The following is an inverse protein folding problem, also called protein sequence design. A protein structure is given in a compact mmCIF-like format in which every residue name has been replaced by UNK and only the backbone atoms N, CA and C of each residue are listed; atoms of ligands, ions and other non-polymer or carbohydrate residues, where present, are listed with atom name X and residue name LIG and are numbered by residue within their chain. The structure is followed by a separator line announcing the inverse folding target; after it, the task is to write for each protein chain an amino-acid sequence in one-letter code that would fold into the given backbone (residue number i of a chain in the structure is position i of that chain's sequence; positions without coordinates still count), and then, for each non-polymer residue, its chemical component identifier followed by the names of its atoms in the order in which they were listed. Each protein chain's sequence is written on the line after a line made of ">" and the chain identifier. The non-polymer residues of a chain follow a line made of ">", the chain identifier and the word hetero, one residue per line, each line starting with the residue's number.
data_IF_550967604725
#
_entry.id   IF_550967604725
#
_cell.length_a   1.000
_cell.length_b   1.000
_cell.length_c   1.000
_cell.angle_alpha   90.00
_cell.angle_beta   90.00
_cell.angle_gamma   90.00
#
_symmetry.space_group_name_H-M   'P 1'
#
loop_
_entity.id
_entity.type
_entity.pdbx_description
1 polymer ?
#
# COMPACT_ATOMS: atom_id res chain seq x y z
N UNK A 1 57.45 -2.43 -26.87
CA UNK A 1 56.73 -1.70 -25.17
C UNK A 1 55.18 -1.62 -25.94
N UNK A 2 54.81 -0.87 -27.13
CA UNK A 2 53.67 -0.66 -27.58
C UNK A 2 52.65 -1.75 -27.78
N UNK A 3 53.18 -2.50 -28.06
CA UNK A 3 52.13 -4.30 -28.05
C UNK A 3 52.01 -5.19 -26.60
N UNK A 4 52.78 -5.20 -26.01
CA UNK A 4 52.99 -5.61 -24.64
C UNK A 4 51.19 -4.65 -23.82
N UNK A 5 51.76 -3.66 -24.11
CA UNK A 5 50.50 -2.24 -23.40
C UNK A 5 49.06 -2.99 -23.90
N UNK A 6 49.45 -2.95 -25.22
CA UNK A 6 48.05 -3.19 -26.01
C UNK A 6 47.40 -4.45 -25.36
N UNK A 7 48.48 -5.93 -25.50
CA UNK A 7 47.98 -6.95 -24.79
C UNK A 7 47.48 -6.58 -23.81
N UNK A 8 47.90 -5.96 -22.60
CA UNK A 8 47.68 -5.53 -21.40
C UNK A 8 46.20 -5.16 -21.26
N UNK A 9 45.95 -4.16 -21.94
CA UNK A 9 44.77 -3.34 -22.05
C UNK A 9 43.41 -4.08 -22.87
N UNK A 10 43.86 -4.87 -23.73
CA UNK A 10 42.57 -6.19 -24.14
C UNK A 10 42.56 -6.98 -23.19
N UNK A 11 43.45 -7.70 -21.86
CA UNK A 11 43.16 -8.11 -21.22
C UNK A 11 42.06 -7.73 -19.81
N UNK A 12 42.69 -6.05 -20.13
CA UNK A 12 42.01 -6.01 -18.59
C UNK A 12 40.38 -5.33 -19.45
N UNK A 13 40.47 -5.01 -20.76
CA UNK A 13 38.64 -5.06 -20.99
C UNK A 13 38.60 -6.41 -20.97
N UNK A 14 38.70 -7.16 -21.46
CA UNK A 14 38.30 -8.46 -21.41
C UNK A 14 37.79 -8.90 -19.94
N UNK A 15 38.27 -8.58 -18.50
CA UNK A 15 37.92 -9.03 -17.54
C UNK A 15 37.29 -8.30 -17.31
N UNK A 16 37.20 -6.72 -17.43
CA UNK A 16 36.04 -5.94 -17.07
C UNK A 16 34.65 -5.88 -17.14
N UNK A 17 34.80 -6.58 -19.12
CA UNK A 17 33.28 -6.87 -19.17
C UNK A 17 32.85 -8.14 -19.24
N UNK A 18 33.56 -9.08 -18.35
CA UNK A 18 33.35 -10.30 -17.61
C UNK A 18 32.32 -10.01 -16.59
N UNK A 19 33.34 -9.07 -15.78
CA UNK A 19 32.53 -8.52 -14.50
C UNK A 19 31.36 -8.01 -14.45
N UNK A 20 31.15 -7.04 -15.41
CA UNK A 20 29.83 -6.35 -15.94
C UNK A 20 29.00 -7.70 -16.18
N UNK A 21 29.20 -8.37 -17.05
CA UNK A 21 28.19 -9.59 -17.32
C UNK A 21 27.80 -10.11 -15.83
N UNK A 22 28.93 -10.68 -15.32
CA UNK A 22 28.64 -11.37 -14.26
C UNK A 22 27.64 -10.64 -12.90
N UNK A 23 28.16 -9.31 -12.74
CA UNK A 23 26.86 -8.31 -11.95
C UNK A 23 25.89 -8.35 -12.65
N UNK A 24 25.83 -8.27 -13.87
CA UNK A 24 24.11 -8.47 -14.32
C UNK A 24 23.57 -9.71 -14.39
N UNK A 25 24.37 -10.82 -14.52
CA UNK A 25 23.50 -11.91 -14.35
C UNK A 25 22.93 -12.46 -12.71
N UNK A 26 24.34 -11.78 -11.62
CA UNK A 26 23.52 -11.87 -10.15
C UNK A 26 22.50 -10.99 -9.90
N UNK A 27 22.64 -9.53 -10.86
CA UNK A 27 21.24 -8.92 -10.49
C UNK A 27 20.22 -9.62 -11.00
N UNK A 28 19.98 -10.12 -12.04
CA UNK A 28 19.05 -10.51 -13.07
C UNK A 28 18.47 -12.13 -11.93
N UNK A 29 19.46 -12.66 -11.21
CA UNK A 29 18.72 -13.57 -10.48
C UNK A 29 18.23 -13.86 -9.47
N UNK A 30 19.08 -12.49 -8.78
CA UNK A 30 18.47 -11.83 -7.27
C UNK A 30 16.94 -10.93 -7.56
N UNK A 31 17.01 -10.89 -8.90
CA UNK A 31 15.41 -9.94 -9.16
C UNK A 31 14.36 -10.59 -10.06
N UNK A 32 15.10 -11.77 -10.22
CA UNK A 32 13.68 -13.15 -10.72
C UNK A 32 13.34 -13.41 -9.59
N UNK A 33 13.73 -13.85 -8.56
CA UNK A 33 13.26 -14.26 -7.16
C UNK A 33 12.53 -13.65 -6.53
N UNK A 34 12.06 -12.15 -6.79
CA UNK A 34 11.09 -11.33 -6.02
C UNK A 34 9.84 -11.39 -6.33
N UNK A 35 8.57 -11.45 -5.31
CA UNK A 35 7.37 -11.61 -5.48
C UNK A 35 6.87 -10.58 -6.28
N UNK A 36 7.05 -9.67 -5.48
CA UNK A 36 6.77 -7.69 -5.66
C UNK A 36 7.62 -7.07 -5.92
N UNK A 37 7.21 -6.05 -6.44
CA UNK A 37 8.08 -4.53 -5.98
C UNK A 37 6.81 -3.16 -5.64
N UNK A 38 7.55 -2.39 -5.01
CA UNK A 38 6.73 -0.78 -4.97
C UNK A 38 7.03 0.08 -5.93
N UNK A 39 5.81 0.37 -6.30
CA UNK A 39 5.81 1.26 -7.41
C UNK A 39 6.17 2.60 -6.63
N UNK A 40 6.17 3.73 -8.35
CA UNK A 40 5.88 4.90 -7.98
C UNK A 40 4.67 5.92 -7.69
N UNK A 41 3.86 5.04 -7.57
CA UNK A 41 1.95 5.69 -7.36
C UNK A 41 2.32 5.69 -5.71
N UNK A 42 2.23 6.29 -5.19
CA UNK A 42 2.21 7.02 -3.41
C UNK A 42 1.17 7.73 -3.42
N UNK A 43 0.90 7.23 -1.90
CA UNK A 43 -0.27 8.36 -1.11
C UNK A 43 0.20 8.59 0.12
N UNK A 44 0.03 10.24 0.36
CA UNK A 44 -0.13 10.18 1.70
C UNK A 44 -1.49 10.10 2.52
N UNK A 45 -1.31 9.19 3.08
CA UNK A 45 -2.14 8.45 4.03
C UNK A 45 -2.14 8.85 5.36
N UNK A 46 -3.00 9.35 6.34
CA UNK A 46 -2.99 9.38 7.85
C UNK A 46 -3.48 8.46 8.76
N UNK A 47 -2.31 8.08 9.75
CA UNK A 47 -2.54 7.09 10.23
C UNK A 47 -3.68 7.16 11.27
N UNK A 48 -4.50 6.18 11.73
CA UNK A 48 -5.82 6.29 12.23
C UNK A 48 -5.90 6.92 13.45
N UNK A 49 -5.16 6.52 14.73
CA UNK A 49 -4.89 6.89 16.24
C UNK A 49 -4.26 7.89 15.71
N UNK A 50 -2.98 8.26 15.61
CA UNK A 50 -2.02 9.36 15.73
C UNK A 50 -2.03 10.47 14.62
N UNK A 51 -2.96 10.09 13.81
CA UNK A 51 -2.89 11.49 12.52
C UNK A 51 -1.74 11.37 11.97
N UNK A 52 -0.45 11.07 12.20
CA UNK A 52 0.90 11.60 11.37
C UNK A 52 0.88 11.05 10.22
N UNK A 53 1.52 10.96 9.28
CA UNK A 53 1.45 10.98 7.39
C UNK A 53 2.45 10.19 7.36
N UNK A 54 1.60 9.07 6.57
CA UNK A 54 2.51 7.77 5.88
C UNK A 54 2.55 8.27 4.59
N UNK A 55 3.66 7.87 4.04
CA UNK A 55 3.68 7.36 2.69
C UNK A 55 3.56 5.97 2.62
N UNK A 56 2.75 5.58 1.20
CA UNK A 56 2.15 4.48 1.49
C UNK A 56 2.34 4.12 -0.36
N UNK A 57 2.98 3.32 -0.73
CA UNK A 57 3.28 2.67 -1.97
C UNK A 57 2.33 1.99 -2.50
N UNK A 58 1.92 2.04 -4.05
CA UNK A 58 1.09 0.88 -4.38
C UNK A 58 2.04 -0.66 -5.02
N UNK A 59 1.76 -1.52 -5.03
CA UNK A 59 2.48 -2.69 -5.24
C UNK A 59 2.11 -3.27 -6.55
N UNK A 60 3.13 -3.98 -6.97
CA UNK A 60 2.87 -4.47 -8.31
C UNK A 60 3.56 -5.89 -8.72
N UNK A 61 2.99 -6.92 -8.93
CA UNK A 61 3.67 -8.34 -9.19
C UNK A 61 4.20 -8.60 -10.06
N UNK A 62 5.66 -9.49 -9.80
CA UNK A 62 6.49 -9.42 -10.67
C UNK A 62 6.75 -10.77 -11.42
N UNK A 63 5.51 -11.25 -11.11
CA UNK A 63 5.58 -13.00 -11.54
C UNK A 63 4.59 -13.53 -11.41
N UNK A 64 3.75 -14.46 -12.03
CA UNK A 64 2.33 -15.18 -11.52
C UNK A 64 2.82 -16.29 -10.01
N UNK A 65 1.74 -16.25 -9.32
CA UNK A 65 1.27 -16.90 -8.04
C UNK A 65 0.14 -16.97 -7.36
N UNK A 66 -0.30 -18.04 -7.02
CA UNK A 66 -1.70 -18.12 -6.74
C UNK A 66 -2.51 -17.74 -7.51
N UNK A 67 -3.87 -17.39 -7.66
CA UNK A 67 -3.90 -16.04 -8.85
C UNK A 67 -3.78 -14.73 -9.29
N UNK A 68 -3.08 -14.51 -8.55
CA UNK A 68 -2.22 -12.88 -9.18
C UNK A 68 -1.18 -13.28 -10.50
N UNK A 69 -1.48 -12.00 -11.29
CA UNK A 69 -0.59 -12.32 -12.28
C UNK A 69 0.75 -11.19 -12.59
N UNK A 70 1.65 -11.96 -12.98
CA UNK A 70 2.68 -10.85 -13.30
C UNK A 70 2.24 -9.38 -13.71
N UNK A 71 2.57 -8.11 -13.49
CA UNK A 71 2.26 -6.86 -13.88
C UNK A 71 0.49 -6.38 -13.21
N UNK A 72 0.11 -7.33 -12.28
CA UNK A 72 -1.19 -7.05 -11.28
C UNK A 72 -0.59 -6.05 -10.27
N UNK A 73 -1.49 -5.10 -10.10
CA UNK A 73 -1.60 -3.80 -9.13
C UNK A 73 -2.27 -4.49 -7.78
N UNK A 74 -1.37 -4.41 -6.56
CA UNK A 74 -2.23 -4.65 -5.49
C UNK A 74 -2.55 -3.58 -4.34
N UNK A 75 -2.58 -3.41 -3.52
CA UNK A 75 -2.91 -2.27 -2.18
C UNK A 75 -1.64 -1.66 -2.08
N UNK A 76 -1.81 -0.99 -0.63
CA UNK A 76 -0.57 -0.15 -0.45
C UNK A 76 0.31 -0.74 0.52
N UNK A 77 1.79 -0.74 0.80
CA UNK A 77 2.70 -0.99 1.71
C UNK A 77 3.06 0.44 1.81
N UNK A 78 3.85 0.21 3.29
CA UNK A 78 5.00 1.71 3.85
C UNK A 78 6.12 1.24 3.48
N UNK A 79 6.71 -0.40 3.53
CA UNK A 79 7.53 -0.37 2.77
C UNK A 79 7.66 -2.05 3.13
N UNK A 80 8.39 -2.84 2.03
CA UNK A 80 8.65 -4.23 1.80
C UNK A 80 9.11 -5.46 3.20
N UNK A 81 8.83 -4.84 4.10
CA UNK A 81 8.87 -5.54 5.45
C UNK A 81 7.24 -5.88 5.70
N UNK A 82 6.10 -4.91 5.24
CA UNK A 82 4.74 -5.00 5.71
C UNK A 82 4.11 -6.05 4.73
N UNK A 83 4.81 -7.08 3.54
CA UNK A 83 4.11 -7.88 2.71
C UNK A 83 5.52 -9.08 2.85
N UNK A 84 5.15 -10.12 3.06
CA UNK A 84 6.19 -11.45 2.35
C UNK A 84 6.54 -11.01 0.94
N UNK A 85 7.92 -11.37 0.90
CA UNK A 85 8.42 -11.92 -0.32
C UNK A 85 8.42 -13.21 -0.88
N UNK A 86 8.28 -13.89 0.48
CA UNK A 86 7.78 -15.52 -0.04
C UNK A 86 6.11 -15.82 0.54
N UNK A 87 6.16 -16.96 0.07
CA UNK A 87 4.83 -17.47 0.33
C UNK A 87 3.67 -16.73 -0.74
N UNK A 88 2.63 -17.40 -0.57
CA UNK A 88 1.05 -16.93 -1.66
C UNK A 88 0.58 -15.33 -0.99
N UNK A 89 0.84 -14.88 -0.12
CA UNK A 89 -0.26 -13.89 0.61
C UNK A 89 0.23 -12.72 -0.43
N UNK A 90 -0.84 -11.94 -0.32
CA UNK A 90 -1.56 -10.56 -1.37
C UNK A 90 -1.90 -9.18 -0.33
N UNK A 91 -2.08 -8.76 -0.65
CA UNK A 91 -2.59 -7.29 -0.53
C UNK A 91 -3.59 -6.93 -1.69
N UNK A 92 -4.96 -6.86 -2.00
CA UNK A 92 -5.74 -6.63 -3.13
C UNK A 92 -6.17 -4.89 -2.90
N UNK A 93 -7.15 -5.00 -4.14
CA UNK A 93 -7.52 -3.41 -4.35
C UNK A 93 -7.38 -2.22 -3.51
N UNK A 94 -7.79 -1.64 -2.38
CA UNK A 94 -7.20 -0.65 -2.25
C UNK A 94 -7.02 -0.31 -0.15
N UNK A 95 -6.40 -1.80 -0.12
CA UNK A 95 -6.26 -2.34 1.46
C UNK A 95 -4.36 -1.17 1.78
N UNK A 96 -4.22 -1.74 3.23
CA UNK A 96 -3.41 -0.92 3.42
C UNK A 96 -2.61 -1.74 4.76
N UNK A 97 -1.02 -1.65 4.49
CA UNK A 97 -0.26 -2.48 5.20
C UNK A 97 0.81 -1.69 6.30
N UNK A 98 0.96 -0.88 7.17
CA UNK A 98 1.69 0.03 7.41
C UNK A 98 2.40 0.02 8.80
N UNK A 99 3.41 0.85 9.57
CA UNK A 99 3.44 0.82 11.00
C UNK A 99 3.43 -0.38 11.38
N UNK A 100 4.61 -0.77 11.19
CA UNK A 100 4.86 -2.51 11.82
C UNK A 100 4.46 -3.56 11.13
N UNK A 101 3.13 -3.52 10.97
CA UNK A 101 2.06 -3.95 10.36
C UNK A 101 2.65 -5.46 9.24
N UNK A 102 1.96 -6.34 9.36
CA UNK A 102 3.00 -7.46 8.64
C UNK A 102 1.68 -8.28 7.94
N UNK A 103 2.04 -9.09 6.54
CA UNK A 103 0.85 -9.75 6.31
C UNK A 103 2.22 -11.03 5.28
N UNK A 104 1.91 -12.75 6.11
CA UNK A 104 2.65 -13.21 5.47
C UNK A 104 2.21 -14.90 5.37
N UNK A 105 3.31 -15.81 4.66
CA UNK A 105 2.65 -16.93 4.12
C UNK A 105 1.33 -16.77 3.10
N UNK A 106 0.56 -17.12 3.02
CA UNK A 106 -0.62 -16.99 2.04
C UNK A 106 -1.95 -16.27 2.14
N UNK A 107 -1.94 -15.61 3.06
CA UNK A 107 -2.67 -14.38 3.93
C UNK A 107 -3.02 -13.73 2.80
N UNK A 108 -4.35 -13.06 3.17
CA UNK A 108 -5.11 -12.39 1.54
C UNK A 108 -5.76 -11.63 2.35
N UNK A 109 -5.46 -10.59 2.28
CA UNK A 109 -5.95 -8.83 2.55
C UNK A 109 -7.11 -8.33 1.05
N UNK A 110 -8.28 -7.54 1.61
CA UNK A 110 -8.99 -7.38 0.18
C UNK A 110 -9.65 -5.91 0.71
N UNK A 111 -10.46 -5.13 -0.35
CA UNK A 111 -11.00 -4.06 0.07
C UNK A 111 -10.53 -2.90 0.69
N UNK A 112 -10.85 -2.46 1.11
CA UNK A 112 -10.38 -1.20 2.28
C UNK A 112 -9.79 -1.60 3.59
N UNK A 113 -9.30 -2.68 3.92
CA UNK A 113 -8.88 -3.12 5.30
C UNK A 113 -7.21 -2.43 5.26
N UNK A 114 -7.03 -2.22 6.82
CA UNK A 114 -6.05 -1.44 7.57
C UNK A 114 -5.82 -2.69 8.49
N UNK A 115 -3.88 -2.96 8.28
CA UNK A 115 -3.68 -3.98 8.88
C UNK A 115 -2.14 -2.60 9.12
N UNK A 116 -1.61 -2.30 10.73
CA UNK A 116 -0.92 -1.53 11.33
C UNK A 116 -0.55 -1.88 12.83
N UNK A 117 0.21 -1.10 13.48
CA UNK A 117 0.74 -1.23 14.70
C UNK A 117 1.30 -2.10 15.43
N UNK A 118 2.00 -3.43 14.68
CA UNK A 118 2.36 -4.25 15.08
C UNK A 118 1.28 -5.81 15.06
N UNK A 119 -0.05 -5.58 13.94
CA UNK A 119 -0.62 -6.55 13.65
C UNK A 119 0.12 -7.54 12.75
N UNK A 120 -0.30 -8.77 13.00
CA UNK A 120 1.01 -9.85 12.10
C UNK A 120 -0.76 -10.79 11.45
N UNK A 121 -0.97 -10.70 10.25
CA UNK A 121 -1.70 -11.77 9.30
C UNK A 121 -0.64 -12.96 8.55
N UNK A 122 -1.30 -14.07 8.71
CA UNK A 122 -0.10 -15.15 8.43
C UNK A 122 -1.00 -16.17 8.19
N UNK A 123 -0.25 -17.35 7.81
CA UNK A 123 -1.07 -18.64 6.82
C UNK A 123 -1.98 -18.87 6.17
N UNK A 124 -3.31 -19.00 6.30
CA UNK A 124 -4.39 -18.82 5.06
C UNK A 124 -5.61 -17.86 6.08
N UNK A 125 -5.10 -16.81 6.38
CA UNK A 125 -6.47 -15.91 6.63
C UNK A 125 -6.39 -15.38 5.91
N UNK A 126 -8.35 -14.66 5.80
CA UNK A 126 -8.16 -13.90 4.99
C UNK A 126 -9.27 -13.04 5.36
N UNK A 127 -8.87 -11.74 5.07
CA UNK A 127 -9.98 -10.31 5.16
C UNK A 127 -10.23 -9.40 4.42
N UNK A 128 -11.63 -9.26 4.57
CA UNK A 128 -12.19 -8.61 3.83
C UNK A 128 -12.92 -7.30 4.50
N UNK A 129 -14.28 -6.26 3.46
CA UNK A 129 -15.13 -5.70 3.82
C UNK A 129 -14.61 -4.10 5.05
N UNK A 130 -13.33 -4.30 4.55
CA UNK A 130 -12.80 -2.60 5.74
C UNK A 130 -12.30 -2.98 6.74
N UNK A 131 -11.89 -3.96 7.00
CA UNK A 131 -11.66 -4.63 8.26
C UNK A 131 -10.44 -3.80 8.61
N UNK A 132 -9.82 -3.62 10.26
CA UNK A 132 -8.71 -3.31 10.80
C UNK A 132 -8.32 -4.00 11.91
N UNK A 133 -7.22 -4.05 11.82
CA UNK A 133 -6.52 -5.16 12.61
C UNK A 133 -5.03 -4.32 13.18
N UNK A 134 -5.10 -3.85 14.65
CA UNK A 134 -3.70 -3.25 15.04
C UNK A 134 -3.54 -3.57 16.16
N UNK A 135 -2.49 -2.80 16.35
CA UNK A 135 -2.00 -2.94 18.05
C UNK A 135 -0.92 -4.43 18.12
N UNK A 136 -0.34 -5.00 18.48
CA UNK A 136 -0.08 -6.57 19.03
C UNK A 136 -0.84 -7.60 18.54
N UNK A 137 -1.71 -7.89 17.79
CA UNK A 137 -2.88 -8.69 16.71
C UNK A 137 -2.35 -9.73 16.30
N UNK A 138 -2.18 -11.20 16.15
CA UNK A 138 -1.79 -12.01 15.83
C UNK A 138 -3.09 -13.19 14.80
N UNK A 139 -3.38 -13.00 13.62
CA UNK A 139 -4.46 -13.54 12.85
C UNK A 139 -3.78 -14.52 12.38
N UNK A 140 -4.60 -15.68 12.42
CA UNK A 140 -3.82 -16.98 11.55
C UNK A 140 -4.67 -18.28 11.01
N UNK A 141 -4.24 -19.53 11.14
CA UNK A 141 -4.84 -20.40 10.63
C UNK A 141 -6.05 -19.90 9.52
N UNK A 142 -6.86 -20.49 9.35
CA UNK A 142 -8.20 -20.59 8.49
C UNK A 142 -8.95 -19.50 8.36
N UNK A 143 -8.19 -18.21 9.28
CA UNK A 143 -9.31 -17.37 9.58
C UNK A 143 -10.20 -16.49 8.79
N UNK A 144 -11.27 -16.01 8.99
CA UNK A 144 -12.17 -15.17 7.80
C UNK A 144 -12.46 -14.32 8.61
N UNK A 145 -11.71 -12.84 8.61
CA UNK A 145 -12.82 -11.45 9.06
C UNK A 145 -12.96 -10.62 8.05
N UNK A 146 -14.14 -10.25 8.93
CA UNK A 146 -15.33 -9.66 7.49
C UNK A 146 -15.94 -8.73 8.12
N UNK A 147 -17.09 -7.80 7.59
CA UNK A 147 -18.13 -6.58 7.97
C UNK A 147 -17.99 -5.48 8.49
N UNK A 148 -16.19 -5.54 8.35
CA UNK A 148 -16.49 -3.83 8.99
C UNK A 148 -15.94 -3.93 10.49
N UNK A 149 -15.50 -5.00 10.41
CA UNK A 149 -14.45 -5.83 11.91
C UNK A 149 -13.00 -5.23 12.48
N UNK A 150 -13.46 -4.59 13.52
CA UNK A 150 -12.17 -3.84 14.42
C UNK A 150 -11.62 -5.12 15.23
N UNK A 151 -10.39 -5.83 15.35
CA UNK A 151 -9.29 -6.14 16.32
C UNK A 151 -7.98 -5.44 16.62
N UNK A 152 -8.13 -5.38 17.85
CA UNK A 152 -7.21 -4.02 18.48
C UNK A 152 -6.58 -4.61 19.12
N UNK A 153 -7.41 -5.80 20.29
CA UNK A 153 -6.88 -6.19 21.67
C UNK A 153 -5.36 -6.42 21.49
N UNK A 154 -4.59 -5.74 22.32
CA UNK A 154 -3.30 -5.73 22.43
C UNK A 154 -3.13 -7.36 23.03
N UNK A 155 -1.87 -8.27 22.59
CA UNK A 155 -1.38 -9.26 22.67
C UNK A 155 -2.58 -10.34 22.86
N UNK A 156 -3.68 -10.75 21.64
CA UNK A 156 -3.93 -11.37 21.35
C UNK A 156 -4.23 -11.90 19.65
N UNK A 157 -4.58 -13.43 19.86
CA UNK A 157 -4.49 -14.36 19.08
C UNK A 157 -5.61 -15.27 18.37
N UNK A 158 -5.88 -14.58 17.25
CA UNK A 158 -7.28 -15.22 16.47
C UNK A 158 -6.42 -16.33 15.11
N UNK A 159 -6.29 -18.06 15.88
CA UNK A 159 -5.53 -19.19 15.19
C UNK A 159 -6.31 -19.92 15.22
N UNK A 160 -7.84 -20.14 15.14
CA UNK A 160 -8.96 -21.14 15.68
C UNK A 160 -9.59 -21.84 14.41
N UNK A 161 -8.58 -20.94 13.52
CA UNK A 161 -9.75 -21.41 11.71
C UNK A 161 -10.97 -20.61 11.56
N UNK A 162 -11.29 -19.87 12.57
CA UNK A 162 -12.63 -19.10 13.05
C UNK A 162 -13.19 -18.00 11.85
N UNK A 163 -14.65 -17.74 11.70
CA UNK A 163 -15.40 -16.67 10.89
C UNK A 163 -15.63 -15.38 12.08
N UNK A 164 -14.58 -14.02 11.76
CA UNK A 164 -14.79 -13.32 12.98
C UNK A 164 -15.90 -11.79 12.22
N UNK A 165 -17.30 -11.56 12.57
CA UNK A 165 -17.53 -10.57 11.89
C UNK A 165 -18.33 -9.56 13.22
N UNK A 166 -18.55 -8.53 12.86
CA UNK A 166 -19.30 -7.43 13.62
C UNK A 166 -19.16 -7.40 14.88
N UNK A 167 -17.62 -7.32 15.06
CA UNK A 167 -17.30 -7.07 16.77
C UNK A 167 -17.59 -5.99 16.74
N UNK A 168 -18.06 -5.49 18.15
CA UNK A 168 -18.90 -4.38 18.36
C UNK A 168 -17.74 -2.85 18.17
N UNK A 169 -18.59 -1.91 17.18
CA UNK A 169 -17.71 -1.20 16.78
C UNK A 169 -17.56 -0.35 18.57
N UNK A 170 -15.62 -0.42 18.58
CA UNK A 170 -15.46 0.65 19.40
C UNK A 170 -16.43 1.97 19.41
N UNK A 171 -16.46 2.78 20.87
CA UNK A 171 -17.19 3.87 20.36
C UNK A 171 -16.50 4.81 20.23
N UNK A 172 -14.82 5.11 20.30
CA UNK A 172 -14.00 5.67 20.13
C UNK A 172 -13.76 5.98 18.22
N UNK A 173 -14.34 4.81 17.48
CA UNK A 173 -14.43 4.79 16.39
C UNK A 173 -15.14 5.45 15.23
N UNK A 174 -16.93 5.55 16.21
CA UNK A 174 -17.69 6.39 16.15
C UNK A 174 -17.75 8.09 15.65
N UNK A 175 -17.03 8.44 16.92
CA UNK A 175 -16.09 9.71 16.89
C UNK A 175 -15.53 10.34 15.70
N UNK A 176 -14.57 9.31 15.46
CA UNK A 176 -13.76 9.10 14.09
C UNK A 176 -14.84 9.43 13.00
N UNK A 177 -15.68 8.34 12.66
CA UNK A 177 -16.22 8.70 11.46
C UNK A 177 -16.98 9.83 11.59
N UNK A 178 -17.90 10.46 12.09
CA UNK A 178 -18.19 11.62 11.92
C UNK A 178 -17.37 13.06 11.91
N UNK A 179 -16.12 12.78 12.36
CA UNK A 179 -14.96 13.46 12.01
C UNK A 179 -14.55 13.72 10.29
N UNK A 180 -14.31 12.86 9.80
CA UNK A 180 -14.31 12.43 8.34
C UNK A 180 -15.37 12.76 7.42
N UNK A 181 -16.43 12.00 8.09
CA UNK A 181 -17.95 12.68 7.41
C UNK A 181 -18.04 14.34 7.32
N UNK A 182 -17.23 14.82 8.25
CA UNK A 182 -17.80 15.98 8.51
C UNK A 182 -16.35 16.99 7.44
N UNK A 183 -15.22 16.75 7.60
CA UNK A 183 -14.24 17.11 6.60
C UNK A 183 -14.59 16.12 5.12
N UNK A 184 -15.02 15.52 4.61
CA UNK A 184 -14.99 15.62 3.70
C UNK A 184 -16.86 16.52 3.18
N UNK A 185 -17.70 16.90 3.85
CA UNK A 185 -18.89 18.30 4.05
C UNK A 185 -18.11 19.10 3.84
N UNK A 186 -17.18 19.61 4.27
CA UNK A 186 -16.11 20.90 4.43
C UNK A 186 -15.68 21.07 3.01
N UNK A 187 -15.01 20.54 2.67
CA UNK A 187 -14.16 20.26 1.48
C UNK A 187 -15.44 20.49 0.24
N UNK A 188 -16.63 19.63 0.19
CA UNK A 188 -17.63 19.93 -0.50
C UNK A 188 -17.81 21.30 -0.96
N UNK A 189 -18.40 21.43 0.79
CA UNK A 189 -18.86 23.42 0.90
C UNK A 189 -17.87 24.02 -0.04
N UNK A 190 -16.78 23.93 0.53
CA UNK A 190 -15.62 24.86 0.02
C UNK A 190 -15.45 24.88 -1.35
N UNK A 191 -15.22 24.04 -2.28
CA UNK A 191 -15.33 23.73 -3.44
C UNK A 191 -16.65 24.15 -4.57
N UNK A 192 -18.07 24.44 -3.53
CA UNK A 192 -19.00 24.88 -4.08
C UNK A 192 -18.56 26.87 -4.37
N UNK A 193 -18.73 26.91 -3.24
CA UNK A 193 -18.38 28.44 -3.01
C UNK A 193 -17.21 28.88 -3.41
N UNK A 194 -16.28 28.08 -3.98
CA UNK A 194 -15.16 28.65 -4.68
C UNK A 194 -15.93 28.55 -6.17
N UNK A 195 -16.28 27.60 -6.78
CA UNK A 195 -17.25 27.78 -7.87
C UNK A 195 -18.04 28.92 -7.96
N UNK A 196 -19.15 29.53 -7.54
CA UNK A 196 -20.18 30.17 -7.05
C UNK A 196 -18.84 32.03 -7.07
N UNK A 197 -17.90 31.53 -6.27
CA UNK A 197 -17.11 32.78 -6.56
C UNK A 197 -16.93 33.30 -7.74
N UNK A 198 -16.30 31.81 -8.89
CA UNK A 198 -15.88 32.59 -10.28
C UNK A 198 -16.61 32.31 -10.78
N UNK A 199 -18.27 31.95 -10.31
CA UNK A 199 -19.47 32.68 -11.49
C UNK A 199 -19.68 33.70 -11.75
N UNK A 200 -19.53 34.46 -10.12
CA UNK A 200 -20.04 36.54 -9.93
C UNK A 200 -18.83 36.76 -10.41
N UNK A 201 -17.53 36.86 -10.47
CA UNK A 201 -16.37 37.35 -11.23
C UNK A 201 -16.49 37.49 -12.66
N UNK A 202 -17.06 36.42 -13.17
CA UNK A 202 -17.29 36.02 -14.44
C UNK A 202 -18.24 36.96 -14.98
N UNK A 203 -19.40 37.24 -14.51
CA UNK A 203 -20.80 37.99 -14.63
C UNK A 203 -20.70 39.36 -14.53
N UNK A 204 -19.37 39.57 -13.52
CA UNK A 204 -19.09 41.15 -13.08
C UNK A 204 -18.42 42.20 -14.50
N UNK A 205 -17.08 40.63 -15.06
CA UNK A 205 -16.66 40.72 -16.07
C UNK A 205 -17.25 41.06 -17.59
N UNK A 206 -18.63 40.32 -17.34
CA UNK A 206 -19.35 40.53 -18.82
C UNK A 206 -19.98 41.81 -18.74
N UNK A 207 -20.40 42.47 -17.40
CA UNK A 207 -20.98 43.62 -17.02
C UNK A 207 -19.82 44.94 -18.01
N UNK A 208 -18.55 44.71 -17.48
CA UNK A 208 -17.91 45.47 -17.19
C UNK A 208 -17.35 45.97 -18.76
N UNK A 209 -17.12 44.70 -19.17
CA UNK A 209 -16.60 44.65 -20.85
C UNK A 209 -17.53 45.04 -22.14
N UNK A 210 -18.42 45.93 -21.63
CA UNK A 210 -19.88 46.41 -22.85
C UNK A 210 -19.39 47.74 -22.82
N UNK A 211 -18.48 48.37 -23.07
CA UNK A 211 -17.85 49.46 -23.33
C UNK A 211 -16.52 49.84 -24.17
N UNK A 212 -16.74 49.40 -25.51
CA UNK A 212 -15.44 49.67 -27.09
C UNK A 212 -16.39 49.16 -27.80
N UNK A 213 -17.09 50.49 -28.04
CA UNK A 213 -17.46 51.04 -29.93
C UNK A 213 -17.02 52.49 -28.99
#
# INVERSE_FOLDING_TARGET
>A
MKEKITFLIKRIIKILIFIIFFYSLIFNLISSSKKYELTNQSIIFYHPENKREIQLYRIIALKDFFNVKKGELGGFVENYYNLSQSGNSWIYDDAKVFSDGMVLDNAKIYNNSLIYDNATVMERAIVLDNVKIYNTVTLGGNTLVSKNTILNKKNSFFIKNQRIHNTPENQEYLENKEYYKRKKELKRKQTIKNNEMINNFNIIKNENGGDQD
#
